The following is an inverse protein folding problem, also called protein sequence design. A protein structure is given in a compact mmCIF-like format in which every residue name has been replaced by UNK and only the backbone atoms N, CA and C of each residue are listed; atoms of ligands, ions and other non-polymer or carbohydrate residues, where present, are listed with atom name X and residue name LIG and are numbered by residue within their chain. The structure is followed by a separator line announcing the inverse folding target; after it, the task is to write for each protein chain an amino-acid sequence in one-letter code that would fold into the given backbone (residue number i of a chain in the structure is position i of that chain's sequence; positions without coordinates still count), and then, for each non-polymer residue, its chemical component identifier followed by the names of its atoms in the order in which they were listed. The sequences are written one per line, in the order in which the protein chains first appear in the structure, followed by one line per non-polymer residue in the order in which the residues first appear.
data_IF_258961971367
#
_entry.id   IF_258961971367
#
_cell.length_a   1.000
_cell.length_b   1.000
_cell.length_c   1.000
_cell.angle_alpha   90.00
_cell.angle_beta   90.00
_cell.angle_gamma   90.00
#
_symmetry.space_group_name_H-M   'P 1'
#
loop_
_entity.id
_entity.type
_entity.pdbx_description
1 polymer ?
#
# COMPACT_ATOMS: atom_id res chain seq x y z
N UNK A 1 -14.64 -7.08 16.90
CA UNK A 1 -14.26 -8.34 16.60
C UNK A 1 -13.73 -8.92 15.45
N UNK A 2 -14.04 -8.28 14.37
CA UNK A 2 -13.20 -8.30 12.97
C UNK A 2 -11.83 -7.69 13.13
N UNK A 3 -11.14 -6.94 13.99
CA UNK A 3 -9.22 -6.99 14.26
C UNK A 3 -8.73 -8.31 14.83
N UNK A 4 -9.77 -9.08 15.91
CA UNK A 4 -9.26 -10.57 16.09
C UNK A 4 -9.04 -11.68 15.03
N UNK A 5 -9.98 -11.55 14.30
CA UNK A 5 -10.21 -12.25 13.13
C UNK A 5 -9.08 -12.02 11.86
N UNK A 6 -9.21 -11.49 12.05
CA UNK A 6 -8.09 -10.45 11.18
C UNK A 6 -6.40 -10.85 11.46
N UNK A 7 -6.15 -10.51 12.46
CA UNK A 7 -4.61 -10.75 13.79
C UNK A 7 -4.97 -12.68 13.31
N UNK A 8 -5.60 -13.35 13.86
CA UNK A 8 -5.46 -14.69 13.51
C UNK A 8 -5.11 -15.45 12.06
N UNK A 9 -6.13 -14.82 11.16
CA UNK A 9 -5.85 -15.35 9.38
C UNK A 9 -4.21 -14.67 9.22
N UNK A 10 -3.80 -13.57 9.71
CA UNK A 10 -2.25 -12.96 9.35
C UNK A 10 -1.52 -14.25 9.84
N UNK A 11 -1.39 -14.40 10.59
CA UNK A 11 -0.70 -15.22 11.81
C UNK A 11 -0.87 -17.05 10.62
N UNK A 12 -2.28 -17.47 10.95
CA UNK A 12 -1.94 -18.59 9.85
C UNK A 12 -1.77 -18.44 8.47
N UNK A 13 -2.49 -17.56 7.88
CA UNK A 13 -1.74 -17.27 6.17
C UNK A 13 -0.18 -17.01 5.90
N UNK A 14 0.17 -16.17 7.25
CA UNK A 14 1.76 -16.05 7.32
C UNK A 14 2.63 -17.10 7.29
N UNK A 15 2.24 -18.21 8.17
CA UNK A 15 2.66 -19.55 8.72
C UNK A 15 2.64 -20.45 7.30
N UNK A 16 1.37 -20.50 6.98
CA UNK A 16 1.50 -21.67 5.59
C UNK A 16 2.51 -20.55 4.18
N UNK A 17 2.18 -19.28 4.20
CA UNK A 17 3.22 -18.81 3.29
C UNK A 17 4.42 -19.17 3.39
N UNK A 18 5.12 -18.81 4.18
CA UNK A 18 6.16 -18.59 4.72
C UNK A 18 6.84 -20.71 4.61
N UNK A 19 6.35 -21.34 4.96
CA UNK A 19 6.49 -23.13 4.62
C UNK A 19 6.81 -23.33 3.25
N UNK A 20 5.79 -22.39 2.77
CA UNK A 20 5.95 -22.75 1.40
C UNK A 20 7.28 -22.24 0.59
N UNK A 21 7.26 -20.85 0.84
CA UNK A 21 8.60 -20.38 0.76
C UNK A 21 9.84 -20.93 0.84
N UNK A 22 9.28 -21.20 2.67
CA UNK A 22 11.05 -21.83 3.01
C UNK A 22 11.46 -23.56 2.41
N UNK A 23 10.40 -23.60 1.62
CA UNK A 23 10.11 -25.35 1.74
C UNK A 23 10.61 -25.92 3.11
N UNK A 24 10.40 -25.59 4.12
CA UNK A 24 11.06 -25.80 5.48
C UNK A 24 12.64 -25.36 5.57
N UNK A 25 13.08 -24.59 5.18
CA UNK A 25 14.35 -24.76 5.62
C UNK A 25 14.28 -22.86 6.39
N UNK A 26 15.68 -22.81 6.80
CA UNK A 26 15.54 -21.48 8.00
C UNK A 26 15.07 -20.39 6.97
N UNK A 27 16.10 -20.02 5.48
CA UNK A 27 16.18 -19.40 4.45
C UNK A 27 15.72 -19.49 3.28
N UNK A 28 15.31 -18.55 2.20
CA UNK A 28 14.91 -18.54 0.89
C UNK A 28 15.79 -17.35 0.04
N UNK A 29 16.01 -17.67 -1.22
CA UNK A 29 15.98 -16.62 -2.22
C UNK A 29 14.81 -15.94 -1.76
N UNK A 30 15.20 -14.61 -2.21
CA UNK A 30 14.09 -13.88 -2.74
C UNK A 30 13.34 -13.46 -3.92
N UNK A 31 14.21 -13.71 -5.38
CA UNK A 31 13.43 -14.30 -6.51
C UNK A 31 12.98 -15.35 -6.49
N UNK A 32 13.06 -16.99 -5.43
CA UNK A 32 12.26 -17.53 -5.49
C UNK A 32 11.32 -17.33 -4.25
N UNK A 33 11.19 -16.46 -3.59
CA UNK A 33 10.18 -15.78 -2.69
C UNK A 33 8.68 -15.14 -3.25
N UNK A 34 9.41 -14.39 -4.42
CA UNK A 34 8.41 -13.55 -5.21
C UNK A 34 6.99 -14.05 -5.68
N UNK A 35 7.44 -14.97 -6.26
CA UNK A 35 5.85 -15.01 -7.08
C UNK A 35 4.97 -15.82 -5.92
N UNK A 36 5.38 -16.37 -5.03
CA UNK A 36 4.71 -17.65 -4.34
C UNK A 36 3.78 -15.64 -3.72
N UNK A 37 4.75 -14.73 -2.60
CA UNK A 37 4.28 -13.38 -2.28
C UNK A 37 3.15 -13.02 -3.48
N UNK A 38 3.28 -12.78 -4.71
CA UNK A 38 2.58 -11.89 -5.43
C UNK A 38 1.35 -13.16 -5.60
N UNK A 39 1.19 -14.03 -5.36
CA UNK A 39 -0.01 -15.13 -5.46
C UNK A 39 -0.46 -14.96 -4.62
N UNK A 40 -0.39 -14.43 -2.99
CA UNK A 40 -0.66 -14.93 -1.89
C UNK A 40 -1.61 -13.13 -1.61
N UNK A 41 -0.60 -12.33 -2.42
CA UNK A 41 -1.33 -10.43 -2.42
C UNK A 41 -2.43 -10.50 -2.91
N UNK A 42 -2.28 -11.15 -4.02
CA UNK A 42 -3.65 -11.42 -5.47
C UNK A 42 -4.99 -11.44 -4.69
N UNK A 43 -4.24 -12.85 -4.19
CA UNK A 43 -5.19 -13.91 -3.85
C UNK A 43 -6.54 -12.94 -2.60
N UNK A 44 -5.42 -12.41 -1.49
CA UNK A 44 -6.07 -11.95 -0.43
C UNK A 44 -6.70 -10.57 -1.12
N UNK A 45 -5.68 -9.54 -1.85
CA UNK A 45 -6.51 -8.58 -2.45
C UNK A 45 -7.64 -8.76 -3.24
N UNK A 46 -7.77 -9.81 -3.09
CA UNK A 46 -8.80 -9.96 -4.31
C UNK A 46 -8.86 -8.91 -5.92
N UNK A 47 -7.53 -9.19 -5.90
CA UNK A 47 -7.02 -8.22 -7.49
C UNK A 47 -6.83 -8.86 -9.07
N UNK A 48 -7.95 -8.53 -9.73
CA UNK A 48 -7.91 -9.49 -10.66
C UNK A 48 -7.02 -8.82 -11.74
N UNK A 49 -6.48 -7.34 -11.63
CA UNK A 49 -6.46 -6.59 -12.68
C UNK A 49 -5.21 -5.65 -12.62
N UNK A 50 -4.72 -5.94 -11.23
CA UNK A 50 -3.43 -4.99 -10.92
C UNK A 50 -2.57 -5.99 -9.67
N UNK A 51 -1.64 -6.54 -10.20
CA UNK A 51 -0.46 -6.92 -8.99
C UNK A 51 0.63 -5.78 -9.07
N UNK A 52 1.47 -6.40 -8.22
CA UNK A 52 2.82 -5.87 -7.90
C UNK A 52 3.60 -5.45 -8.79
N UNK A 53 4.02 -4.44 -9.08
CA UNK A 53 5.13 -4.41 -10.10
C UNK A 53 6.56 -4.52 -9.38
N UNK A 54 7.58 -4.64 -10.48
CA UNK A 54 8.73 -4.78 -9.97
C UNK A 54 9.87 -3.29 -8.86
N UNK A 55 9.16 -2.12 -8.99
CA UNK A 55 9.34 -1.06 -7.78
C UNK A 55 8.39 -1.70 -6.67
N UNK A 56 6.89 -2.25 -6.57
CA UNK A 56 6.43 -2.48 -5.44
C UNK A 56 6.98 -3.71 -4.50
N UNK A 57 7.69 -4.45 -5.27
CA UNK A 57 8.70 -5.58 -4.49
C UNK A 57 10.03 -4.96 -3.75
N UNK A 58 10.75 -4.00 -4.93
CA UNK A 58 11.90 -3.27 -4.53
C UNK A 58 11.28 -2.67 -2.85
N UNK A 59 10.68 -1.94 -2.39
CA UNK A 59 9.50 -1.31 -1.40
C UNK A 59 9.99 -2.28 -0.62
N UNK A 60 9.18 -3.61 -0.91
CA UNK A 60 8.41 -4.93 -0.12
C UNK A 60 9.81 -5.51 0.48
N UNK A 61 10.68 -5.40 -0.16
CA UNK A 61 12.28 -6.12 0.16
C UNK A 61 13.38 -4.80 0.90
N UNK A 62 12.68 -3.81 0.72
CA UNK A 62 13.15 -2.67 1.42
C UNK A 62 12.40 -2.87 2.90
N UNK A 63 10.92 -3.13 2.94
CA UNK A 63 10.30 -3.45 4.36
C UNK A 63 10.55 -4.40 5.09
N UNK A 64 11.28 -5.67 4.34
CA UNK A 64 11.69 -6.60 4.75
C UNK A 64 13.34 -6.96 5.30
N UNK A 65 13.84 -5.65 5.08
CA UNK A 65 15.33 -5.01 5.56
C UNK A 65 15.78 -6.81 4.76
N UNK A 66 15.89 -7.09 3.63
CA UNK A 66 16.48 -8.53 2.68
C UNK A 66 17.12 -8.29 2.01
N UNK A 67 18.35 -8.71 1.53
CA UNK A 67 19.42 -8.46 0.30
C UNK A 67 18.89 -9.60 -0.62
N UNK A 68 19.61 -9.99 -1.31
CA UNK A 68 19.34 -11.62 -2.05
C UNK A 68 18.47 -12.88 -1.23
N UNK A 69 18.48 -13.05 0.16
CA UNK A 69 18.07 -14.06 0.84
C UNK A 69 16.84 -13.62 2.20
N UNK A 70 15.66 -14.14 2.05
CA UNK A 70 14.98 -14.06 3.08
C UNK A 70 14.66 -14.95 3.97
N UNK A 71 15.19 -14.32 5.16
CA UNK A 71 14.58 -15.71 6.66
C UNK A 71 13.69 -14.94 7.56
N UNK A 72 13.13 -15.81 8.33
CA UNK A 72 11.97 -15.91 8.92
C UNK A 72 11.36 -14.35 9.51
N UNK A 73 12.89 -13.77 9.73
CA UNK A 73 12.28 -12.28 11.00
C UNK A 73 12.50 -11.31 9.41
N UNK A 74 12.71 -11.44 8.65
CA UNK A 74 12.82 -10.39 7.47
C UNK A 74 11.12 -10.41 6.50
N UNK A 75 10.81 -11.82 6.53
CA UNK A 75 9.55 -12.28 6.03
C UNK A 75 8.44 -11.78 6.93
N UNK A 76 8.19 -12.26 8.29
CA UNK A 76 7.82 -11.55 9.30
C UNK A 76 7.63 -10.24 9.40
N UNK A 77 8.01 -9.80 8.77
CA UNK A 77 8.55 -7.54 8.80
C UNK A 77 7.85 -7.33 8.22
N UNK A 78 8.08 -8.05 6.51
CA UNK A 78 7.03 -7.80 5.14
C UNK A 78 6.03 -8.06 5.00
N UNK A 79 5.75 -9.18 5.51
CA UNK A 79 4.07 -10.01 5.90
C UNK A 79 3.38 -9.09 6.70
N UNK A 80 4.10 -8.37 7.64
CA UNK A 80 2.71 -7.55 8.94
C UNK A 80 2.57 -6.36 8.33
N UNK A 81 3.36 -6.24 7.12
CA UNK A 81 3.00 -4.63 6.53
C UNK A 81 2.52 -5.47 4.87
N UNK A 82 2.49 -6.21 4.49
CA UNK A 82 1.80 -6.57 3.29
C UNK A 82 -0.02 -6.90 3.50
N UNK A 83 0.09 -7.87 4.32
CA UNK A 83 -1.27 -8.73 5.36
C UNK A 83 -2.05 -7.61 5.39
N UNK A 84 -1.99 -6.72 6.43
CA UNK A 84 -2.89 -5.50 6.44
C UNK A 84 -3.68 -5.08 5.24
N UNK A 85 -2.37 -4.41 4.00
CA UNK A 85 -2.61 -3.91 2.77
C UNK A 85 -3.12 -4.23 1.77
N UNK A 86 -2.90 -6.11 1.96
CA UNK A 86 -4.16 -6.92 0.96
C UNK A 86 -5.36 -7.08 1.47
N UNK A 87 -5.49 -6.79 2.59
CA UNK A 87 -6.74 -7.14 3.41
C UNK A 87 -8.10 -5.53 3.13
N UNK A 88 -7.20 -4.43 2.85
CA UNK A 88 -7.50 -3.07 2.96
C UNK A 88 -7.72 -2.83 1.39
N UNK A 89 -7.09 -3.63 0.51
CA UNK A 89 -7.31 -3.86 -1.07
C UNK A 89 -8.47 -4.33 -1.36
N UNK A 90 -8.81 -5.58 -0.93
CA UNK A 90 -9.71 -6.35 -0.93
C UNK A 90 -11.21 -5.89 -0.56
N UNK A 91 -11.49 -4.42 -0.18
CA UNK A 91 -12.54 -3.35 -0.13
C UNK A 91 -12.93 -2.91 -1.55
N UNK A 92 -13.85 -3.64 -1.99
CA UNK A 92 -14.57 -2.92 -3.23
C UNK A 92 -14.03 -1.00 -3.57
N UNK A 93 -14.38 -0.92 -2.84
CA UNK A 93 -14.11 1.13 -3.25
C UNK A 93 -12.55 1.13 -3.17
N UNK A 94 -11.66 0.70 -2.52
CA UNK A 94 -9.96 0.85 -2.31
C UNK A 94 -9.27 -0.02 -3.74
N UNK A 95 -10.26 -1.00 -4.12
CA UNK A 95 -10.11 -2.29 -5.22
C UNK A 95 -9.88 -1.43 -6.41
N UNK A 96 -10.88 -0.51 -6.43
CA UNK A 96 -11.23 -0.20 -7.45
C UNK A 96 -10.06 1.08 -8.01
N UNK A 97 -9.73 1.55 -6.90
CA UNK A 97 -8.69 2.65 -7.14
C UNK A 97 -7.21 2.02 -7.55
N UNK A 98 -7.28 1.19 -6.75
CA UNK A 98 -6.22 0.31 -6.90
C UNK A 98 -5.70 -0.01 -8.54
N UNK A 99 -7.07 -0.54 -9.13
CA UNK A 99 -7.40 -1.11 -10.30
C UNK A 99 -6.89 -0.17 -11.62
N UNK A 100 -7.52 1.05 -11.33
CA UNK A 100 -7.06 1.98 -12.19
C UNK A 100 -5.53 1.91 -12.62
N UNK A 101 -5.41 2.23 -14.06
CA UNK A 101 -4.40 2.39 -14.65
C UNK A 101 -4.28 3.51 -15.06
N UNK A 102 -5.53 4.14 -15.73
CA UNK A 102 -5.62 5.71 -16.44
C UNK A 102 -6.53 6.53 -15.85
N UNK A 103 -6.05 7.59 -14.90
CA UNK A 103 -4.92 8.03 -14.13
C UNK A 103 -5.07 6.96 -12.97
N UNK A 104 -3.61 6.51 -12.51
CA UNK A 104 -3.23 5.80 -11.41
C UNK A 104 -3.65 6.50 -10.09
N UNK A 105 -4.34 5.68 -9.11
CA UNK A 105 -5.24 6.45 -8.09
C UNK A 105 -4.29 6.27 -6.76
N UNK A 106 -4.03 4.84 -7.01
CA UNK A 106 -3.08 4.71 -6.28
C UNK A 106 -1.76 3.83 -6.76
N UNK A 107 -0.63 4.91 -6.71
CA UNK A 107 0.73 4.88 -7.37
C UNK A 107 1.13 3.47 -7.32
N UNK A 108 0.90 2.82 -6.42
CA UNK A 108 1.81 1.54 -6.06
C UNK A 108 1.83 1.65 -4.74
N UNK A 109 3.21 0.34 -4.34
CA UNK A 109 3.32 0.61 -2.77
C UNK A 109 4.93 1.54 -2.69
N UNK A 110 4.78 2.95 -1.99
CA UNK A 110 5.83 3.75 -2.35
C UNK A 110 6.31 4.39 -0.93
N UNK A 111 7.29 4.13 -1.08
CA UNK A 111 7.53 5.10 0.22
C UNK A 111 7.02 6.46 0.55
N UNK A 112 7.53 6.81 1.60
CA UNK A 112 6.72 8.84 2.07
C UNK A 112 8.03 9.32 1.44
N UNK A 113 8.99 9.40 0.99
CA UNK A 113 10.03 9.66 0.18
C UNK A 113 9.61 10.04 -1.32
N UNK A 114 9.11 8.80 -1.72
CA UNK A 114 8.67 8.67 -3.13
C UNK A 114 7.29 9.39 -3.29
N UNK A 115 6.83 9.72 -2.67
CA UNK A 115 5.20 10.11 -2.27
C UNK A 115 5.67 11.78 -2.01
N UNK A 116 6.81 12.23 -1.68
CA UNK A 116 7.17 13.74 -1.62
C UNK A 116 7.61 14.42 -2.87
N UNK A 117 8.45 13.20 -3.61
CA UNK A 117 8.68 13.21 -4.45
C UNK A 117 8.15 13.53 -5.75
N UNK A 118 6.93 12.76 -5.41
CA UNK A 118 5.95 13.03 -6.91
C UNK A 118 5.37 14.22 -6.62
N UNK A 119 5.05 14.58 -5.35
CA UNK A 119 4.82 16.01 -5.61
C UNK A 119 5.63 17.26 -5.70
N UNK A 120 6.59 17.35 -6.01
CA UNK A 120 8.18 18.04 -6.43
C UNK A 120 7.91 18.31 -7.87
N UNK A 121 8.17 19.34 -8.53
CA UNK A 121 7.85 19.77 -9.82
C UNK A 121 9.50 20.31 -9.99
N UNK A 122 10.01 20.30 -9.01
CA UNK A 122 11.83 20.26 -8.99
C UNK A 122 12.65 20.21 -7.47
N UNK A 123 13.94 20.27 -7.77
CA UNK A 123 14.41 19.75 -6.27
C UNK A 123 13.67 20.92 -5.23
N UNK A 124 13.23 22.42 -5.04
CA UNK A 124 13.24 23.48 -4.48
C UNK A 124 11.53 23.49 -4.51
N UNK A 125 10.84 23.14 -5.76
CA UNK A 125 9.42 23.70 -5.83
C UNK A 125 8.88 22.58 -5.78
N UNK A 126 7.56 23.02 -5.28
CA UNK A 126 6.32 21.77 -5.14
C UNK A 126 5.34 22.10 -6.02
N UNK A 127 4.57 21.16 -6.57
CA UNK A 127 3.49 21.00 -7.46
C UNK A 127 2.15 22.27 -6.76
N UNK A 128 1.65 22.94 -7.46
CA UNK A 128 1.07 23.47 -7.04
C UNK A 128 -0.18 22.97 -5.67
N UNK A 129 -0.68 23.76 -4.63
CA UNK A 129 -1.61 23.71 -3.42
C UNK A 129 -2.86 22.78 -4.24
N UNK A 130 -3.40 21.66 -3.06
CA UNK A 130 -4.37 20.34 -3.85
C UNK A 130 -3.60 19.74 -5.12
N UNK A 131 -2.31 19.04 -5.26
CA UNK A 131 -1.54 17.96 -5.54
C UNK A 131 -1.91 16.83 -4.96
N UNK A 132 -2.02 15.89 -4.89
CA UNK A 132 -2.00 14.85 -3.95
C UNK A 132 -1.61 13.47 -4.70
N UNK A 133 -1.98 12.65 -3.71
CA UNK A 133 -1.01 11.14 -3.84
C UNK A 133 -1.76 10.33 -3.24
N UNK A 134 -1.90 8.98 -3.66
CA UNK A 134 -2.43 7.92 -2.48
C UNK A 134 -1.30 6.87 -2.07
N UNK A 135 -1.40 6.60 -1.00
CA UNK A 135 -0.27 5.21 -0.48
C UNK A 135 -0.23 5.02 0.84
N UNK A 136 -0.01 3.24 0.71
CA UNK A 136 0.05 2.92 2.38
C UNK A 136 0.87 3.12 2.81
N UNK A 137 1.29 3.52 3.69
CA UNK A 137 2.49 4.35 5.06
C UNK A 137 3.36 2.94 4.91
N UNK A 138 4.63 2.86 4.93
CA UNK A 138 5.73 1.47 4.98
C UNK A 138 6.00 1.63 6.35
N UNK A 139 5.75 2.59 7.50
CA UNK A 139 6.11 2.23 8.68
C UNK A 139 4.80 2.35 9.42
N UNK A 140 3.93 1.41 9.14
CA UNK A 140 2.67 0.81 10.23
C UNK A 140 2.38 -0.41 9.69
N UNK A 141 3.14 -1.46 10.33
CA UNK A 141 2.85 -2.93 10.51
C UNK A 141 2.06 -3.23 11.77
N UNK A 142 1.48 -4.40 11.27
CA UNK A 142 1.13 -5.13 12.56
C UNK A 142 1.95 -5.31 13.74
N UNK A 143 1.48 -4.95 14.60
CA UNK A 143 0.41 -4.37 15.30
C UNK A 143 -0.16 -3.33 15.34
N UNK A 144 0.52 -2.13 14.91
CA UNK A 144 0.29 -0.73 14.64
C UNK A 144 -1.26 -0.68 14.19
N UNK A 145 -2.53 0.11 14.85
CA UNK A 145 -3.85 0.24 14.99
C UNK A 145 -4.22 0.88 13.29
N UNK A 146 -3.17 1.56 12.79
CA UNK A 146 -3.19 2.02 10.87
C UNK A 146 -2.42 1.16 10.53
N UNK A 147 -1.95 -0.12 10.46
CA UNK A 147 -1.89 -0.95 9.73
C UNK A 147 -2.73 -1.47 8.74
N UNK A 148 -2.20 -1.36 6.77
CA UNK A 148 -2.75 -1.02 6.12
C UNK A 148 -4.15 0.04 5.61
N UNK A 149 -3.98 0.66 6.55
CA UNK A 149 -4.70 2.39 6.30
C UNK A 149 -4.08 2.87 5.50
N UNK A 150 -4.79 3.84 4.57
CA UNK A 150 -4.47 4.71 3.17
C UNK A 150 -4.03 5.68 3.41
N UNK A 151 -2.95 6.50 3.49
CA UNK A 151 -2.47 7.73 3.44
C UNK A 151 -2.81 8.84 2.71
N UNK A 152 -3.19 10.15 2.34
CA UNK A 152 -3.02 10.87 1.77
C UNK A 152 -2.15 12.04 1.81
N UNK A 153 -0.57 11.86 0.76
CA UNK A 153 0.03 12.76 0.68
C UNK A 153 -0.35 13.68 -0.35
N UNK A 154 -0.30 15.46 0.31
CA UNK A 154 -0.33 16.48 -0.46
C UNK A 154 -0.06 17.47 -0.47
N UNK A 155 0.11 18.85 -1.19
CA UNK A 155 0.32 19.67 -1.12
C UNK A 155 -0.34 21.12 -0.68
N UNK A 156 -0.18 21.85 0.82
CA UNK A 156 -1.12 22.18 1.39
C UNK A 156 -1.44 23.67 0.52
N UNK A 157 -1.96 24.74 1.08
CA UNK A 157 -2.43 26.04 0.90
C UNK A 157 -0.99 26.49 1.67
N UNK A 158 -0.38 26.61 2.24
CA UNK A 158 0.59 27.32 2.87
C UNK A 158 1.55 26.54 2.46
N UNK A 159 1.53 25.94 1.04
CA UNK A 159 2.86 25.65 0.09
C UNK A 159 3.72 24.31 0.44
N UNK A 160 3.35 23.61 1.68
CA UNK A 160 3.81 22.88 2.49
C UNK A 160 3.65 21.00 2.29
N UNK A 161 3.87 20.55 2.23
CA UNK A 161 3.49 18.79 1.98
C UNK A 161 3.20 18.34 3.56
N UNK A 162 2.10 17.71 3.57
CA UNK A 162 1.49 17.52 4.51
C UNK A 162 0.75 15.47 4.18
N UNK A 163 0.58 14.96 5.14
CA UNK A 163 0.38 13.44 5.14
C UNK A 163 -0.68 13.29 5.97
N UNK A 164 -2.10 13.17 5.70
CA UNK A 164 -3.24 12.58 6.41
C UNK A 164 -3.76 11.48 5.98
N UNK A 165 -4.03 10.82 7.12
CA UNK A 165 -4.64 9.15 7.07
C UNK A 165 -5.76 9.81 7.21
N UNK A 166 -6.26 9.08 5.88
CA UNK A 166 -7.84 8.68 5.05
C UNK A 166 -8.84 7.87 6.12
N UNK A 167 -9.68 8.62 6.72
CA UNK A 167 -10.64 7.90 7.24
C UNK A 167 -11.97 7.11 6.99
N UNK A 168 -11.50 6.23 6.06
CA UNK A 168 -12.16 5.23 5.07
C UNK A 168 -13.41 4.96 5.29
N UNK A 169 -14.29 5.61 6.17
CA UNK A 169 -15.35 4.69 7.07
C UNK A 169 -16.25 4.14 5.57
N UNK A 170 -16.29 3.22 4.90
CA UNK A 170 -15.87 2.14 4.24
C UNK A 170 -17.83 1.63 4.05
N UNK A 171 -18.35 1.75 5.23
CA UNK A 171 -19.94 1.42 5.93
C UNK A 171 -21.01 2.69 4.82
N UNK A 172 -20.45 3.33 4.59
CA UNK A 172 -21.47 4.72 4.43
C UNK A 172 -21.98 4.22 2.54
N UNK A 173 -22.78 3.21 2.55
CA UNK A 173 -23.46 2.93 0.83
C UNK A 173 -23.72 3.88 0.22
N UNK A 174 -24.24 5.17 0.86
CA UNK A 174 -24.61 5.98 -0.07
C UNK A 174 -24.19 7.18 0.00
N UNK A 175 -22.49 7.03 0.08
CA UNK A 175 -21.39 7.97 -0.85
C UNK A 175 -20.67 7.75 -1.33
N UNK A 176 -20.83 8.26 -2.54
CA UNK A 176 -20.16 7.93 -3.94
C UNK A 176 -19.12 6.75 -3.80
N UNK A 177 -18.27 7.27 -5.52
CA UNK A 177 -16.90 6.99 -5.54
C UNK A 177 -15.98 7.38 -4.33
N UNK A 178 -14.69 6.28 -4.09
CA UNK A 178 -13.85 6.83 -2.88
C UNK A 178 -13.23 7.62 -3.82
N UNK A 179 -13.05 8.40 -5.40
CA UNK A 179 -12.70 9.52 -6.22
C UNK A 179 -13.59 10.34 -6.25
N UNK A 180 -14.71 10.31 -6.15
CA UNK A 180 -15.58 11.37 -5.56
C UNK A 180 -15.56 11.86 -4.33
N UNK A 181 -15.32 11.47 -3.29
CA UNK A 181 -15.28 11.92 -2.35
C UNK A 181 -13.94 12.49 -2.09
N UNK A 182 -12.75 11.69 -2.58
CA UNK A 182 -11.34 12.52 -2.52
C UNK A 182 -11.38 14.03 -2.99
N UNK A 183 -12.20 14.24 -4.57
CA UNK A 183 -11.91 15.21 -4.96
C UNK A 183 -13.38 16.41 -4.77
N UNK A 184 -13.87 16.15 -3.11
CA UNK A 184 -15.23 17.13 -2.60
C UNK A 184 -13.96 18.23 -1.71
N UNK A 185 -12.82 17.33 -1.45
CA UNK A 185 -11.87 18.06 -0.06
C UNK A 185 -11.40 18.98 -0.47
N UNK A 186 -11.49 20.24 -0.39
CA UNK A 186 -10.92 21.40 -0.25
C UNK A 186 -9.90 21.20 -0.62
N UNK A 187 -8.84 20.44 0.08
CA UNK A 187 -7.14 20.77 -0.25
C UNK A 187 -6.69 19.31 -1.00
N UNK A 188 -8.07 18.73 -1.61
CA UNK A 188 -7.49 17.79 -2.62
C UNK A 188 -8.25 18.21 -4.23
N UNK A 189 -7.13 18.65 -4.68
CA UNK A 189 -8.32 18.95 -6.05
C UNK A 189 -7.67 18.47 -7.43
N UNK A 190 -6.00 17.76 -7.58
CA UNK A 190 -6.04 16.69 -8.43
C UNK A 190 -4.93 15.72 -8.34
N UNK A 191 -4.68 14.72 -9.03
CA UNK A 191 -3.39 13.54 -8.95
C UNK A 191 -1.87 14.20 -9.01
N UNK A 192 -1.15 13.41 -8.18
CA UNK A 192 0.29 14.17 -8.41
C UNK A 192 0.73 13.60 -9.70
N UNK A 193 0.58 12.54 -10.43
CA UNK A 193 0.92 12.30 -11.84
C UNK A 193 -0.27 11.88 -12.91
N UNK A 194 -0.31 13.08 -13.39
CA UNK A 194 -1.53 13.04 -14.55
C UNK A 194 -0.47 12.81 -15.77
N UNK A 195 -0.76 11.37 -16.13
CA UNK A 195 0.01 10.66 -17.21
C UNK A 195 0.07 12.02 -18.59
N UNK A 196 1.57 12.42 -19.02
CA UNK A 196 1.30 12.84 -20.13
C UNK A 196 1.73 12.27 -21.07
#
# INVERSE_FOLDING_TARGET
RNQILISKQLLEEGAVTWSIISKNKERALWSSAVPEIMSKFMDIAHSTNRGLSEQDLEVLKGIAGCGADLGRNEFDRLWYWLYPVAVSLSKDKINSLWGCTAPAWIEGLITTEEAENALRSSRELLKKPGTFVLRFPTTRSWPHPDAGSLVVTYVGSDNSIHHRLLSLDVSDARAGSLQDLLLQEPELLQLGRQAH
#
